data_IF_872254616106
#
_entry.id   IF_872254616106
#
_cell.length_a   1.000
_cell.length_b   1.000
_cell.length_c   1.000
_cell.angle_alpha   90.00
_cell.angle_beta   90.00
_cell.angle_gamma   90.00
#
_symmetry.space_group_name_H-M   'P 1'
#
loop_
_entity.id
_entity.type
_entity.pdbx_description
1 polymer ?
#
# COMPACT_ATOMS: atom_id res chain seq x y z
N UNK A 1 -5.22 13.37 17.03
CA UNK A 1 -6.19 12.29 17.26
C UNK A 1 -6.65 11.58 16.32
N UNK A 2 -7.00 12.13 15.01
CA UNK A 2 -7.93 11.42 14.54
C UNK A 2 -7.21 10.38 13.67
N UNK A 3 -5.82 10.69 13.26
CA UNK A 3 -4.82 9.67 12.60
C UNK A 3 -4.82 8.63 13.53
N UNK A 4 -4.03 9.23 14.60
CA UNK A 4 -3.90 7.91 15.89
C UNK A 4 -5.33 7.01 16.10
N UNK A 5 -6.06 7.71 16.37
CA UNK A 5 -7.44 6.77 16.79
C UNK A 5 -7.64 5.50 15.50
N UNK A 6 -7.49 6.39 14.43
CA UNK A 6 -7.71 5.11 13.14
C UNK A 6 -6.39 4.19 13.27
N UNK A 7 -5.11 4.54 13.21
CA UNK A 7 -3.99 3.65 13.09
C UNK A 7 -4.23 2.48 14.57
N UNK A 8 -4.79 3.16 15.69
CA UNK A 8 -5.14 2.13 17.11
C UNK A 8 -6.42 1.23 16.41
N UNK A 9 -7.28 1.71 16.09
CA UNK A 9 -7.99 0.74 15.49
C UNK A 9 -8.01 -0.17 14.55
N UNK A 10 -7.24 0.14 13.42
CA UNK A 10 -6.65 -0.92 12.69
C UNK A 10 -5.88 -2.01 13.24
N UNK A 11 -4.60 -1.73 13.99
CA UNK A 11 -3.93 -2.82 14.73
C UNK A 11 -5.09 -3.25 15.62
N UNK A 12 -6.08 -3.08 16.44
CA UNK A 12 -7.09 -3.34 17.26
C UNK A 12 -7.60 -4.50 16.49
N UNK A 13 -8.30 -4.44 15.21
CA UNK A 13 -8.81 -5.53 14.31
C UNK A 13 -7.92 -6.45 13.80
N UNK A 14 -6.34 -5.95 13.30
CA UNK A 14 -5.16 -6.64 13.36
C UNK A 14 -5.14 -7.92 14.46
N UNK A 15 -4.87 -7.57 15.98
CA UNK A 15 -4.64 -8.36 16.89
C UNK A 15 -5.85 -9.86 16.89
N UNK A 16 -7.22 -8.95 16.39
CA UNK A 16 -8.20 -9.85 16.64
C UNK A 16 -7.89 -11.21 15.51
N UNK A 17 -7.35 -10.71 13.88
CA UNK A 17 -7.53 -11.56 12.97
C UNK A 17 -6.52 -12.43 13.11
N UNK A 18 -5.45 -11.82 13.51
CA UNK A 18 -3.98 -12.78 14.31
C UNK A 18 -4.11 -14.15 15.14
N UNK A 19 -5.24 -13.58 16.26
CA UNK A 19 -5.81 -14.71 17.11
C UNK A 19 -6.71 -16.00 16.34
N UNK A 20 -6.89 -15.50 15.25
CA UNK A 20 -7.27 -16.91 14.06
C UNK A 20 -6.07 -17.31 13.45
N UNK A 21 -5.08 -16.93 13.51
CA UNK A 21 -4.00 -17.45 12.90
C UNK A 21 -3.91 -17.08 11.12
N UNK A 22 -4.49 -16.05 11.22
CA UNK A 22 -4.18 -15.09 9.65
C UNK A 22 -3.37 -13.99 9.85
N UNK A 23 -3.17 -14.19 8.56
CA UNK A 23 -2.08 -12.51 8.21
C UNK A 23 -2.73 -11.36 8.18
N UNK A 24 -3.29 -10.28 8.76
CA UNK A 24 -3.67 -9.05 8.40
C UNK A 24 -2.95 -8.07 7.29
N UNK A 25 -3.77 -7.70 6.58
CA UNK A 25 -3.56 -6.50 6.08
C UNK A 25 -4.09 -5.07 6.62
N UNK A 26 -2.97 -4.14 7.24
CA UNK A 26 -3.62 -3.11 7.65
C UNK A 26 -3.80 -1.98 6.58
N UNK A 27 -5.14 -0.97 6.67
CA UNK A 27 -5.07 -0.43 5.31
C UNK A 27 -5.50 1.11 6.01
N UNK A 28 -4.36 1.79 6.74
CA UNK A 28 -4.76 3.66 6.78
C UNK A 28 -4.53 4.13 5.64
N UNK A 29 -5.40 4.24 4.43
CA UNK A 29 -5.23 5.41 3.82
C UNK A 29 -5.26 6.77 3.88
N UNK A 30 -4.38 7.53 3.70
CA UNK A 30 -4.13 8.91 3.08
C UNK A 30 -4.67 9.06 1.97
N UNK A 31 -5.59 9.57 2.04
CA UNK A 31 -6.28 10.53 0.86
C UNK A 31 -5.26 11.73 -0.30
N UNK A 32 -4.99 10.89 -1.55
CA UNK A 32 -3.91 11.65 -2.47
C UNK A 32 -4.07 12.97 -2.51
N UNK A 33 -5.35 14.14 -1.87
CA UNK A 33 -5.52 14.82 -2.66
C UNK A 33 -5.46 16.46 -1.42
N UNK A 34 -5.34 15.63 -0.36
CA UNK A 34 -5.11 17.07 1.02
C UNK A 34 -4.33 17.53 1.15
N UNK A 35 -4.08 18.93 1.65
CA UNK A 35 -3.31 19.49 1.05
C UNK A 35 -1.61 19.64 2.09
N UNK A 36 -1.93 18.61 3.47
CA UNK A 36 -1.56 18.57 4.77
C UNK A 36 -0.82 16.89 4.39
N UNK A 37 -0.82 16.34 3.13
CA UNK A 37 -0.28 14.87 2.83
C UNK A 37 0.82 14.43 3.93
N UNK A 38 1.60 15.04 3.54
CA UNK A 38 3.24 14.87 4.02
C UNK A 38 3.00 14.62 5.43
N UNK A 39 2.30 15.73 6.08
CA UNK A 39 2.04 16.02 7.93
C UNK A 39 0.84 14.92 8.18
N UNK A 40 0.23 14.34 7.17
CA UNK A 40 -0.57 13.47 7.93
C UNK A 40 0.32 12.00 7.88
N UNK A 41 1.09 11.67 6.71
CA UNK A 41 1.86 10.88 6.34
C UNK A 41 2.84 10.40 7.82
N UNK A 42 3.49 11.82 8.17
CA UNK A 42 4.19 11.34 9.14
C UNK A 42 3.60 10.85 10.46
N UNK A 43 2.39 12.05 10.95
CA UNK A 43 1.54 11.20 11.90
C UNK A 43 1.51 10.02 12.18
N UNK A 44 0.94 9.28 10.60
CA UNK A 44 0.78 8.33 10.50
C UNK A 44 1.87 6.72 10.57
N UNK A 45 2.77 7.17 10.02
CA UNK A 45 3.75 6.77 10.24
C UNK A 45 4.17 6.18 11.76
N UNK A 46 4.40 7.30 12.39
CA UNK A 46 4.60 7.33 13.67
C UNK A 46 3.89 6.11 14.74
N UNK A 47 2.58 6.40 14.09
CA UNK A 47 1.85 5.56 15.17
C UNK A 47 1.65 4.05 15.04
N UNK A 48 1.45 4.04 13.47
CA UNK A 48 2.26 2.38 12.27
C UNK A 48 3.16 1.91 13.64
N UNK A 49 4.28 3.08 13.51
CA UNK A 49 5.51 1.95 14.65
C UNK A 49 5.44 1.74 15.48
N UNK A 50 4.52 2.42 16.31
CA UNK A 50 4.00 1.96 17.90
C UNK A 50 3.01 0.83 17.58
N UNK A 51 2.45 0.91 16.69
CA UNK A 51 1.71 -0.72 16.64
C UNK A 51 2.16 -1.50 15.97
N UNK A 52 3.47 -1.92 15.32
CA UNK A 52 4.16 -2.78 14.81
C UNK A 52 5.23 -3.25 16.15
N UNK A 53 5.57 -2.02 16.90
CA UNK A 53 6.36 -2.10 17.96
C UNK A 53 5.46 -3.04 18.87
N UNK A 54 4.36 -3.34 18.98
CA UNK A 54 3.63 -3.58 20.16
C UNK A 54 3.19 -4.83 19.84
N UNK A 55 3.38 -5.47 18.34
CA UNK A 55 3.10 -6.99 17.92
C UNK A 55 4.13 -8.23 18.65
N UNK A 56 4.01 -9.47 18.69
CA UNK A 56 4.32 -10.61 19.22
C UNK A 56 4.51 -11.20 17.03
N UNK A 57 3.50 -10.83 16.80
CA UNK A 57 3.41 -11.62 15.22
C UNK A 57 3.86 -10.53 14.10
N UNK A 58 3.75 -11.00 12.86
CA UNK A 58 4.06 -10.41 11.61
C UNK A 58 2.25 -9.87 11.24
N UNK A 59 2.91 -8.42 10.70
CA UNK A 59 1.59 -7.94 9.98
C UNK A 59 1.73 -7.65 8.75
N UNK A 60 1.35 -7.06 7.49
CA UNK A 60 0.94 -6.49 6.20
C UNK A 60 0.51 -5.34 6.39
N UNK A 61 1.61 -4.71 5.93
CA UNK A 61 0.85 -2.88 5.41
C UNK A 61 0.29 -2.62 4.02
N UNK A 62 -0.89 -1.99 3.85
CA UNK A 62 -1.06 -1.48 2.46
C UNK A 62 -1.56 0.04 2.83
N UNK A 63 -0.69 1.23 2.72
CA UNK A 63 -0.26 2.10 2.55
C UNK A 63 -0.59 3.16 1.25
N UNK A 64 -1.20 4.52 1.12
CA UNK A 64 -0.72 5.71 0.44
C UNK A 64 0.82 5.62 -0.35
N UNK A 65 0.98 5.41 -1.64
CA UNK A 65 2.45 6.26 -2.33
C UNK A 65 2.60 7.60 -1.39
N UNK A 66 3.79 7.37 -0.78
CA UNK A 66 4.44 8.58 0.50
C UNK A 66 4.67 9.83 -0.58
N UNK A 67 4.19 10.88 0.21
CA UNK A 67 4.83 12.27 -0.79
C UNK A 67 6.38 12.31 -0.56
N UNK A 68 7.25 11.62 0.40
CA UNK A 68 8.35 11.68 0.02
C UNK A 68 9.23 10.07 -0.03
N UNK A 69 9.85 10.41 -1.39
CA UNK A 69 10.56 9.14 -1.74
C UNK A 69 11.20 7.95 -0.39
N UNK A 70 11.00 6.96 -0.43
CA UNK A 70 11.37 5.85 0.75
C UNK A 70 11.16 6.25 1.89
N UNK A 71 9.77 7.08 2.13
CA UNK A 71 9.96 7.72 3.20
C UNK A 71 9.00 6.32 4.25
N UNK A 72 8.23 4.93 4.11
CA UNK A 72 8.23 4.10 4.71
C UNK A 72 9.03 3.09 4.85
N UNK A 73 10.53 3.34 4.04
CA UNK A 73 11.57 2.49 5.01
C UNK A 73 11.60 1.72 6.38
N UNK A 74 11.19 2.39 7.63
CA UNK A 74 11.22 2.07 8.75
C UNK A 74 10.69 0.93 8.56
N UNK A 75 9.07 1.21 8.53
CA UNK A 75 8.46 0.20 8.23
C UNK A 75 8.15 -1.12 7.67
N UNK A 76 9.29 -0.95 6.11
CA UNK A 76 9.68 -2.06 5.79
C UNK A 76 10.36 -3.08 6.07
N UNK A 77 11.27 -2.28 6.92
CA UNK A 77 12.66 -2.83 7.54
C UNK A 77 12.12 -3.54 9.26
N UNK A 78 10.81 -2.90 9.63
CA UNK A 78 10.49 -3.78 11.11
C UNK A 78 10.59 -5.00 11.42
N UNK A 79 10.54 -5.70 12.18
CA UNK A 79 10.66 -7.06 11.91
C UNK A 79 8.88 -7.70 11.99
N UNK A 80 8.36 -7.07 12.79
CA UNK A 80 6.69 -7.23 12.70
C UNK A 80 5.85 -7.23 11.30
N UNK A 81 7.03 -6.24 10.66
CA UNK A 81 6.13 -6.38 8.99
C UNK A 81 6.57 -6.93 7.95
N UNK A 82 5.78 -7.72 7.55
CA UNK A 82 6.24 -8.80 6.61
C UNK A 82 6.48 -7.97 5.73
N UNK A 83 5.33 -6.90 4.75
CA UNK A 83 5.41 -6.64 3.25
C UNK A 83 4.42 -5.64 3.74
N UNK A 84 5.15 -4.92 3.19
CA UNK A 84 4.58 -3.02 2.74
C UNK A 84 4.07 -3.11 1.09
N UNK A 85 2.46 -3.06 1.04
CA UNK A 85 2.49 -3.10 -0.39
C UNK A 85 1.35 -1.55 -0.61
N UNK A 86 1.65 -1.47 -1.92
CA UNK A 86 1.12 0.10 -2.05
C UNK A 86 -0.40 -0.10 -2.88
N UNK A 87 -1.44 1.28 -2.09
CA UNK A 87 -2.71 1.30 -2.86
C UNK A 87 -2.43 2.61 -4.04
N UNK A 88 -2.65 2.77 -5.21
CA UNK A 88 -2.79 3.81 -6.19
C UNK A 88 -3.92 4.95 -5.79
N UNK A 89 -4.55 5.11 -5.28
CA UNK A 89 -5.23 6.12 -4.35
C UNK A 89 -5.88 7.25 -5.15
N UNK A 90 -6.13 6.74 -6.59
CA UNK A 90 -6.45 7.83 -7.43
C UNK A 90 -5.33 8.23 -8.68
N UNK A 91 -4.21 7.95 -8.59
CA UNK A 91 -3.60 7.89 -9.69
C UNK A 91 -3.64 6.92 -10.48
N UNK A 92 -3.05 7.44 -11.70
CA UNK A 92 -3.13 6.50 -12.63
C UNK A 92 -2.31 5.26 -12.57
N UNK A 93 -2.71 4.28 -13.62
CA UNK A 93 -1.34 3.29 -13.45
C UNK A 93 0.27 3.83 -13.61
N UNK A 94 0.09 4.92 -14.53
CA UNK A 94 2.06 5.49 -14.76
C UNK A 94 2.31 6.52 -13.90
N UNK A 95 1.43 7.38 -13.06
CA UNK A 95 1.98 8.04 -12.26
C UNK A 95 2.09 7.28 -10.98
N UNK A 96 1.66 5.84 -10.62
CA UNK A 96 1.43 4.93 -9.30
C UNK A 96 2.39 4.27 -9.75
N UNK A 97 3.14 3.80 -10.86
CA UNK A 97 4.09 2.73 -10.81
C UNK A 97 5.52 3.57 -11.38
N UNK A 98 5.40 5.07 -11.43
CA UNK A 98 6.43 5.92 -11.28
C UNK A 98 6.88 5.85 -9.34
N UNK A 99 5.65 6.10 -9.12
CA UNK A 99 5.81 6.68 -7.50
C UNK A 99 6.60 5.65 -6.70
N UNK A 100 5.79 3.96 -7.07
CA UNK A 100 6.16 3.10 -6.64
C UNK A 100 7.53 2.85 -6.68
N UNK A 101 8.06 2.79 -7.58
CA UNK A 101 9.40 2.56 -8.10
C UNK A 101 10.67 4.00 -7.21
N UNK A 102 10.42 4.67 -7.30
CA UNK A 102 10.88 5.23 -5.91
C UNK A 102 10.81 4.72 -4.80
N UNK A 103 10.13 3.89 -4.52
CA UNK A 103 9.70 3.36 -2.48
C UNK A 103 10.64 1.88 -2.69
N UNK A 104 11.89 1.58 -2.75
CA UNK A 104 12.57 0.41 -1.70
C UNK A 104 11.92 -0.15 -1.67
N UNK A 105 12.05 -1.47 -1.82
CA UNK A 105 11.28 -2.35 -1.06
C UNK A 105 9.23 -2.72 -0.25
N UNK A 106 8.93 -1.93 -1.02
CA UNK A 106 7.14 -1.52 -1.56
C UNK A 106 7.24 -2.00 -2.50
N UNK A 107 5.38 -2.72 -2.83
CA UNK A 107 5.16 -3.81 -4.00
C UNK A 107 3.85 -3.16 -4.06
N UNK A 108 3.32 -3.27 -5.14
CA UNK A 108 1.85 -2.68 -5.58
C UNK A 108 0.86 -3.68 -5.03
N UNK A 109 -0.14 -3.17 -4.92
CA UNK A 109 -1.33 -3.51 -4.69
C UNK A 109 -2.96 -3.20 -4.79
N UNK A 110 -2.58 -2.97 -6.28
CA UNK A 110 -3.58 -1.99 -7.28
C UNK A 110 -5.24 -2.51 -7.57
N UNK A 111 -6.05 -2.00 -7.79
CA UNK A 111 -7.13 -2.00 -7.81
C UNK A 111 -7.62 -2.04 -9.43
N UNK A 112 -8.47 -0.60 -9.40
CA UNK A 112 -8.73 -0.18 -10.47
C UNK A 112 -7.42 0.21 -11.30
N UNK A 113 -6.17 0.61 -11.28
CA UNK A 113 -5.20 0.75 -11.73
C UNK A 113 -4.64 -0.81 -12.82
N UNK A 114 -4.69 -1.74 -11.89
CA UNK A 114 -4.65 -2.72 -12.44
C UNK A 114 -5.54 -3.00 -14.04
N UNK A 115 -7.13 -2.86 -14.24
CA UNK A 115 -7.99 -3.19 -14.56
C UNK A 115 -7.95 -1.78 -15.60
N UNK A 116 -7.55 -1.01 -15.55
CA UNK A 116 -7.63 0.45 -16.15
C UNK A 116 -7.32 -0.09 -17.97
N UNK A 117 -8.16 0.36 -18.74
CA UNK A 117 -8.32 0.15 -19.89
C UNK A 117 -8.56 -1.14 -20.08
N UNK A 118 -9.20 -2.22 -19.59
CA UNK A 118 -9.85 -3.07 -19.87
C UNK A 118 -11.44 -2.76 -20.08
N UNK A 119 -11.83 -3.82 -20.75
CA UNK A 119 -13.29 -3.84 -21.39
C UNK A 119 -14.22 -4.90 -21.71
N UNK A 120 -15.56 -5.37 -21.55
CA UNK A 120 -16.55 -6.35 -21.91
C UNK A 120 -16.60 -6.50 -23.14
N UNK A 121 -15.82 -5.20 -24.00
CA UNK A 121 -15.74 -5.22 -25.55
C UNK A 121 -14.59 -5.81 -26.59
N UNK A 122 -13.62 -5.71 -25.68
CA UNK A 122 -12.33 -6.24 -26.24
C UNK A 122 -12.46 -7.85 -26.57
N UNK A 123 -11.86 -8.04 -27.31
CA UNK A 123 -11.39 -9.46 -27.80
C UNK A 123 -10.94 -10.14 -26.46
N UNK A 124 -10.91 -11.53 -26.54
CA UNK A 124 -10.43 -12.00 -25.66
C UNK A 124 -8.19 -12.19 -25.76
N UNK A 125 -8.32 -11.58 -27.13
CA UNK A 125 -6.63 -11.82 -27.06
C UNK A 125 -6.28 -9.86 -26.95
N UNK A 126 -7.16 -8.86 -27.24
CA UNK A 126 -6.60 -7.83 -27.06
C UNK A 126 -7.21 -7.65 -25.21
N UNK A 127 -7.50 -8.06 -24.30
CA UNK A 127 -7.91 -8.23 -23.08
C UNK A 127 -6.32 -8.65 -22.18
N UNK A 128 -6.06 -10.35 -23.11
CA UNK A 128 -5.00 -10.97 -22.29
C UNK A 128 -3.62 -9.75 -22.56
N UNK A 129 -3.81 -9.50 -24.00
CA UNK A 129 -2.75 -8.58 -24.41
C UNK A 129 -2.66 -7.48 -23.50
N UNK A 130 -3.53 -6.31 -23.00
CA UNK A 130 -3.52 -5.06 -22.40
C UNK A 130 -3.51 -5.62 -20.90
N UNK A 131 -3.77 -7.42 -20.54
CA UNK A 131 -3.83 -7.33 -18.69
C UNK A 131 -2.15 -7.63 -18.90
N UNK A 132 -1.49 -8.16 -19.56
CA UNK A 132 0.00 -8.72 -19.43
C UNK A 132 1.04 -7.84 -19.64
N UNK A 133 0.69 -6.50 -20.42
CA UNK A 133 1.30 -5.05 -20.26
C UNK A 133 1.07 -4.46 -18.66
N UNK A 134 -0.17 -4.65 -18.19
CA UNK A 134 -0.67 -3.85 -17.25
C UNK A 134 -0.06 -4.71 -15.84
N UNK A 135 0.65 -6.32 -15.89
CA UNK A 135 0.96 -6.78 -15.57
C UNK A 135 2.36 -6.09 -14.89
N UNK A 136 2.94 -6.83 -16.07
CA UNK A 136 4.46 -6.00 -16.37
C UNK A 136 5.17 -4.89 -15.90
N UNK A 137 4.55 -3.90 -16.03
CA UNK A 137 4.89 -2.59 -15.64
C UNK A 137 4.77 -2.37 -14.60
N UNK A 138 3.29 -3.13 -13.97
CA UNK A 138 3.34 -3.14 -12.36
C UNK A 138 4.42 -3.68 -11.70
N UNK A 139 4.68 -5.03 -12.10
CA UNK A 139 5.67 -5.50 -11.85
C UNK A 139 7.27 -5.13 -11.37
N UNK A 140 7.20 -4.42 -12.69
CA UNK A 140 8.95 -3.74 -12.63
C UNK A 140 8.85 -2.84 -11.64
N UNK A 141 7.88 -1.94 -11.72
CA UNK A 141 7.97 -1.03 -10.45
C UNK A 141 8.19 -1.47 -9.22
N UNK A 142 7.54 -2.88 -8.82
CA UNK A 142 7.24 -3.29 -7.80
C UNK A 142 8.71 -4.00 -7.33
N UNK A 143 9.61 -4.37 -8.27
CA UNK A 143 10.90 -4.80 -8.13
C UNK A 143 12.06 -3.79 -8.17
N UNK A 144 11.98 -2.49 -8.15
CA UNK A 144 12.75 -1.43 -8.80
C UNK A 144 13.34 -1.23 -7.45
#
# INVERSE_FOLDING_TARGET
DGIAAIAAQQFEVGRRILGHGLVPIIEPEVTITIADKAAAEEILRDEIMKGLDALDQEVMLKLSLPSENDFYAPCIAHPNCMRVVALSGGYSREEANQRLAENAGMIASFSRALTEGLSDSQSDDEFNTALAETITSIYEASIS
#
